data_IF_243786571026
#
_entry.id   IF_243786571026
#
_cell.length_a   1.000
_cell.length_b   1.000
_cell.length_c   1.000
_cell.angle_alpha   90.00
_cell.angle_beta   90.00
_cell.angle_gamma   90.00
#
_symmetry.space_group_name_H-M   'P 1'
#
loop_
_entity.id
_entity.type
_entity.pdbx_description
1 polymer ?
#
# COMPACT_ATOMS: atom_id res chain seq x y z
N UNK A 1 10.87 -3.76 -5.19
CA UNK A 1 11.65 -2.54 -5.86
C UNK A 1 9.89 -2.14 -5.94
N UNK A 2 9.80 -0.49 -5.72
CA UNK A 2 8.64 0.28 -5.23
C UNK A 2 8.93 1.35 -6.63
N UNK A 3 8.25 1.84 -7.07
CA UNK A 3 8.06 3.10 -7.93
C UNK A 3 6.61 4.37 -7.77
N UNK A 4 7.28 5.07 -7.26
CA UNK A 4 6.17 6.11 -7.14
C UNK A 4 5.91 6.85 -8.69
N UNK A 5 4.72 6.56 -9.10
CA UNK A 5 4.20 7.27 -10.45
C UNK A 5 4.38 8.52 -10.44
N UNK A 6 3.75 9.37 -9.78
CA UNK A 6 4.02 10.78 -9.64
C UNK A 6 4.00 11.29 -8.26
N UNK A 7 4.74 12.88 -8.03
CA UNK A 7 5.42 13.39 -7.11
C UNK A 7 4.72 14.71 -7.67
N UNK A 8 3.79 15.35 -6.80
CA UNK A 8 3.72 16.93 -6.77
C UNK A 8 4.12 17.89 -5.68
N UNK A 9 5.17 18.72 -5.78
CA UNK A 9 5.99 19.87 -4.87
C UNK A 9 4.85 21.33 -5.45
N UNK A 10 4.51 21.90 -3.83
CA UNK A 10 4.22 22.91 -3.94
C UNK A 10 4.66 23.81 -2.96
N UNK A 11 5.29 25.03 -2.68
CA UNK A 11 6.07 25.27 -1.58
C UNK A 11 6.89 24.48 -1.04
N UNK A 12 6.10 23.98 0.56
CA UNK A 12 6.51 23.08 1.43
C UNK A 12 5.57 21.49 1.35
N UNK A 13 4.58 21.67 0.49
CA UNK A 13 3.28 20.78 0.51
C UNK A 13 4.09 19.54 -0.42
N UNK A 14 3.91 18.10 -0.33
CA UNK A 14 4.37 17.23 -1.53
C UNK A 14 2.83 16.62 -1.91
N UNK A 15 2.50 16.44 -2.56
CA UNK A 15 1.25 14.80 -3.01
C UNK A 15 2.12 13.93 -3.60
N UNK A 16 1.59 12.75 -3.52
CA UNK A 16 1.87 12.02 -4.12
C UNK A 16 0.52 11.31 -5.26
N UNK A 17 0.87 10.89 -6.41
CA UNK A 17 -0.67 10.19 -7.04
C UNK A 17 0.16 8.79 -7.75
N UNK A 18 -1.00 7.96 -7.30
CA UNK A 18 -0.56 6.61 -8.01
C UNK A 18 -1.78 6.17 -9.35
N UNK A 19 -1.57 6.15 -10.64
CA UNK A 19 -2.39 5.87 -11.58
C UNK A 19 -2.76 4.07 -11.46
N UNK A 20 -4.21 3.80 -11.38
CA UNK A 20 -4.67 3.00 -11.70
C UNK A 20 -5.70 2.73 -12.58
N UNK A 21 -5.12 1.49 -13.43
CA UNK A 21 -6.04 0.82 -14.67
C UNK A 21 -7.04 0.33 -14.38
N UNK A 22 -7.57 -0.31 -13.01
CA UNK A 22 -8.73 -0.76 -12.35
C UNK A 22 -10.23 0.29 -12.98
N UNK A 23 -11.31 -0.20 -13.35
CA UNK A 23 -12.39 0.18 -13.81
C UNK A 23 -12.94 0.32 -11.70
N UNK A 24 -12.57 -0.47 -11.15
CA UNK A 24 -13.00 -0.45 -9.97
C UNK A 24 -12.22 0.57 -9.32
N UNK A 25 -13.08 1.58 -8.31
CA UNK A 25 -12.47 2.55 -7.29
C UNK A 25 -12.23 1.71 -5.87
N UNK A 26 -11.24 1.97 -5.67
CA UNK A 26 -11.14 1.29 -4.11
C UNK A 26 -10.68 2.71 -3.46
N UNK A 27 -10.41 2.38 -1.83
CA UNK A 27 -10.54 3.16 -1.01
C UNK A 27 -8.86 3.72 -0.96
N UNK A 28 -8.64 4.97 -1.06
CA UNK A 28 -6.99 5.32 -0.84
C UNK A 28 -7.13 5.62 0.78
N UNK A 29 -7.58 5.79 1.68
CA UNK A 29 -7.21 5.02 3.08
C UNK A 29 -6.67 3.94 3.14
N UNK A 30 -7.63 3.19 2.93
CA UNK A 30 -7.00 1.80 3.12
C UNK A 30 -5.87 0.81 2.14
N UNK A 31 -5.39 2.23 1.21
CA UNK A 31 -4.59 1.33 0.06
C UNK A 31 -2.94 1.40 1.01
N UNK A 32 -2.36 0.06 1.10
CA UNK A 32 -0.84 0.18 1.56
C UNK A 32 -0.16 0.59 0.83
N UNK A 33 0.07 0.44 -0.32
CA UNK A 33 0.88 0.56 -1.31
C UNK A 33 1.21 2.44 -1.03
N UNK A 34 0.20 3.37 -1.04
CA UNK A 34 0.31 5.13 -0.74
C UNK A 34 0.71 5.19 0.49
N UNK A 35 0.35 4.18 1.52
CA UNK A 35 0.36 4.44 3.22
C UNK A 35 2.21 4.07 3.05
N UNK A 36 2.75 3.21 2.45
CA UNK A 36 4.17 2.70 2.64
C UNK A 36 5.31 4.19 1.52
N UNK A 37 4.47 4.39 0.56
CA UNK A 37 4.75 5.66 -0.31
C UNK A 37 5.30 7.13 0.99
N UNK A 38 4.18 7.15 1.24
CA UNK A 38 4.34 8.52 2.29
C UNK A 38 5.22 7.84 3.51
N UNK A 39 5.28 6.98 4.07
CA UNK A 39 6.09 6.84 5.06
C UNK A 39 7.45 6.74 4.23
N UNK A 40 7.97 6.48 3.32
CA UNK A 40 9.24 6.23 2.91
C UNK A 40 9.50 7.93 2.17
N UNK A 41 8.96 8.85 1.68
CA UNK A 41 9.00 10.13 1.91
C UNK A 41 9.28 10.30 2.93
N UNK A 42 9.15 10.13 4.45
CA UNK A 42 8.82 11.01 5.17
C UNK A 42 10.21 10.49 5.94
N UNK A 43 10.84 9.25 5.76
CA UNK A 43 11.96 9.00 6.00
C UNK A 43 13.11 9.33 4.81
N UNK A 44 12.85 10.23 3.93
CA UNK A 44 13.77 10.22 2.69
C UNK A 44 14.95 10.95 3.05
N UNK A 45 16.37 10.98 3.10
CA UNK A 45 16.96 12.07 2.93
C UNK A 45 17.75 13.19 2.16
N UNK A 46 16.72 12.89 0.81
CA UNK A 46 16.19 13.82 -0.13
C UNK A 46 16.07 14.99 0.58
N UNK A 47 16.88 15.99 -0.16
CA UNK A 47 16.33 17.19 0.35
C UNK A 47 15.10 18.13 -0.35
N UNK A 48 14.45 17.74 -1.45
CA UNK A 48 13.80 18.11 -2.65
C UNK A 48 12.60 17.64 -2.50
N UNK A 49 12.27 16.33 -1.85
CA UNK A 49 10.93 15.60 -1.97
C UNK A 49 11.02 14.24 -0.80
N UNK A 50 11.24 15.44 0.54
CA UNK A 50 11.09 14.54 1.37
C UNK A 50 10.07 15.30 2.75
N UNK A 51 9.50 14.58 3.35
CA UNK A 51 8.56 14.90 4.35
C UNK A 51 7.22 14.10 4.04
N UNK A 52 6.04 14.23 5.01
CA UNK A 52 4.63 13.55 4.83
C UNK A 52 4.36 14.22 3.73
N UNK A 53 3.68 13.34 2.94
CA UNK A 53 2.70 13.99 1.86
C UNK A 53 1.46 14.66 2.38
N UNK A 54 1.12 15.75 2.04
CA UNK A 54 -0.09 16.24 2.67
C UNK A 54 -1.42 15.71 2.01
N UNK A 55 -1.43 15.32 0.72
CA UNK A 55 -2.06 14.26 0.36
C UNK A 55 -1.77 13.13 -1.04
N UNK A 56 -2.27 12.02 -0.37
CA UNK A 56 -2.00 10.96 -1.28
C UNK A 56 -3.39 10.58 -2.17
N UNK A 57 -3.02 10.48 -3.31
CA UNK A 57 -4.08 10.00 -4.55
C UNK A 57 -4.31 8.31 -5.41
N UNK A 58 -4.92 8.17 -5.41
CA UNK A 58 -5.55 6.95 -6.29
C UNK A 58 -6.03 7.86 -7.52
N UNK A 59 -5.65 7.59 -9.10
CA UNK A 59 -5.97 7.56 -10.04
C UNK A 59 -6.41 7.00 -10.95
N UNK A 60 -8.49 6.73 -11.06
CA UNK A 60 -7.98 5.46 -11.71
C UNK A 60 -9.09 5.86 -12.83
N UNK A 61 -8.03 5.52 -13.99
CA UNK A 61 -7.87 6.57 -15.49
C UNK A 61 -9.39 5.59 -15.93
N UNK A 62 -9.52 4.62 -15.59
CA UNK A 62 -10.70 4.11 -16.25
C UNK A 62 -12.16 4.09 -15.68
N UNK A 63 -12.17 5.11 -14.79
CA UNK A 63 -13.38 5.37 -13.80
C UNK A 63 -14.03 6.88 -14.06
N UNK A 64 -15.03 6.69 -14.98
CA UNK A 64 -15.42 7.76 -15.22
C UNK A 64 -15.90 8.73 -14.38
N UNK A 65 -16.98 8.17 -13.18
CA UNK A 65 -17.57 9.01 -12.63
C UNK A 65 -16.75 9.21 -11.29
N UNK A 66 -16.02 8.16 -10.78
CA UNK A 66 -15.29 8.49 -9.32
C UNK A 66 -13.76 8.45 -9.85
N UNK A 67 -12.58 9.42 -10.43
CA UNK A 67 -11.78 8.85 -11.07
C UNK A 67 -10.90 9.08 -9.58
N UNK A 68 -10.80 9.65 -8.88
CA UNK A 68 -9.64 10.55 -7.96
C UNK A 68 -9.93 9.60 -6.46
N UNK A 69 -9.74 9.14 -5.73
CA UNK A 69 -9.75 8.88 -4.25
C UNK A 69 -8.38 9.53 -3.67
N UNK A 70 -8.61 10.44 -2.45
CA UNK A 70 -7.66 10.83 -1.95
C UNK A 70 -7.33 10.51 -0.14
N UNK A 71 -6.58 10.49 0.00
CA UNK A 71 -6.24 10.64 1.64
C UNK A 71 -4.86 11.11 2.47
N UNK A 72 -5.21 11.89 3.17
CA UNK A 72 -4.23 12.26 4.22
C UNK A 72 -3.64 11.50 5.12
N UNK A 73 -2.79 10.48 5.28
CA UNK A 73 -2.06 9.88 6.31
C UNK A 73 -1.09 10.83 7.58
N UNK A 74 -1.62 10.62 8.38
CA UNK A 74 -1.44 10.74 9.52
C UNK A 74 -0.08 10.22 10.23
N UNK A 75 0.66 11.18 11.20
CA UNK A 75 1.82 10.40 11.76
C UNK A 75 1.35 9.08 12.73
N UNK A 76 0.28 8.97 13.40
CA UNK A 76 -0.34 7.79 13.95
C UNK A 76 -0.57 6.89 12.87
N UNK A 77 -1.54 6.61 11.88
CA UNK A 77 -1.57 5.86 10.47
C UNK A 77 -0.22 5.43 10.12
N UNK A 78 1.08 6.19 9.60
CA UNK A 78 2.05 5.41 9.56
C UNK A 78 3.08 4.73 10.32
N UNK A 79 3.46 5.67 11.98
CA UNK A 79 3.28 4.66 12.72
C UNK A 79 2.76 2.81 12.96
N UNK A 80 1.17 3.29 12.75
CA UNK A 80 1.21 1.77 12.55
C UNK A 80 1.28 1.12 11.17
N UNK A 81 1.48 1.91 10.24
CA UNK A 81 2.09 1.13 8.87
C UNK A 81 3.59 0.55 8.88
N UNK A 82 4.36 1.47 9.72
CA UNK A 82 5.87 0.67 10.04
C UNK A 82 5.85 -0.31 11.04
N UNK A 83 4.99 -0.71 11.98
CA UNK A 83 4.93 -1.57 12.85
C UNK A 83 4.38 -2.66 12.13
N UNK A 84 3.43 -2.59 11.47
CA UNK A 84 2.92 -3.90 10.63
C UNK A 84 3.89 -4.36 9.74
N UNK A 85 5.42 -3.22 8.81
CA UNK A 85 6.72 -3.79 8.42
C UNK A 85 7.19 -4.19 9.19
N UNK A 86 7.67 -3.89 10.25
CA UNK A 86 8.94 -5.21 10.89
C UNK A 86 7.95 -5.87 11.62
N UNK A 87 6.69 -6.09 11.91
CA UNK A 87 6.08 -7.60 12.19
C UNK A 87 5.87 -8.68 10.95
N UNK A 88 5.92 -8.12 9.85
CA UNK A 88 6.05 -9.03 8.90
C UNK A 88 7.61 -9.41 8.60
N UNK A 89 8.32 -8.14 8.72
CA UNK A 89 9.60 -8.82 8.56
C UNK A 89 10.18 -9.41 9.61
N UNK A 90 9.60 -9.43 10.60
CA UNK A 90 10.00 -10.48 11.89
C UNK A 90 9.92 -11.77 11.35
N UNK A 91 8.50 -12.13 10.73
CA UNK A 91 7.82 -12.78 10.66
C UNK A 91 8.51 -13.49 9.38
N UNK A 92 9.00 -12.81 8.47
CA UNK A 92 9.54 -13.58 7.24
C UNK A 92 11.12 -14.25 8.23
N UNK A 93 11.83 -13.53 8.81
CA UNK A 93 13.31 -13.63 9.50
C UNK A 93 12.70 -15.01 10.51
N UNK A 94 11.76 -15.23 11.13
CA UNK A 94 11.65 -16.28 11.96
C UNK A 94 11.07 -17.63 11.00
N UNK A 95 10.68 -17.33 9.69
CA UNK A 95 10.06 -18.27 8.96
C UNK A 95 8.66 -18.51 9.09
N UNK A 96 7.94 -17.68 9.34
CA UNK A 96 6.35 -17.98 9.55
C UNK A 96 5.86 -17.48 8.69
N UNK A 97 5.82 -18.89 8.07
CA UNK A 97 4.63 -19.09 6.90
C UNK A 97 3.39 -19.42 6.85
N UNK A 98 2.60 -19.35 7.91
CA UNK A 98 1.55 -20.25 7.96
C UNK A 98 0.20 -20.22 6.92
N UNK A 99 -0.40 -20.90 6.25
CA UNK A 99 -1.00 -20.64 5.62
C UNK A 99 -2.57 -19.87 5.86
N UNK A 100 -3.40 -18.71 5.27
CA UNK A 100 -4.36 -18.11 5.75
C UNK A 100 -5.14 -18.29 4.47
N UNK A 101 -6.73 -18.93 5.01
CA UNK A 101 -7.85 -19.26 4.46
C UNK A 101 -8.57 -17.77 3.86
N UNK A 102 -9.26 -17.56 3.53
CA UNK A 102 -9.62 -16.70 2.45
C UNK A 102 -10.18 -16.86 1.41
N UNK A 103 -10.66 -15.92 0.85
CA UNK A 103 -11.74 -15.78 -0.67
C UNK A 103 -10.50 -16.29 -2.15
N UNK A 104 -9.45 -15.63 -1.53
CA UNK A 104 -8.15 -16.01 -2.65
C UNK A 104 -8.02 -17.78 -2.82
N UNK A 105 -8.62 -18.44 -1.82
CA UNK A 105 -8.37 -20.32 -2.11
C UNK A 105 -9.28 -20.63 -3.27
N UNK A 106 -10.20 -19.86 -3.31
CA UNK A 106 -11.03 -20.21 -4.31
C UNK A 106 -10.29 -20.29 -5.78
N UNK A 107 -9.41 -19.89 -5.98
CA UNK A 107 -8.75 -19.62 -7.42
C UNK A 107 -7.00 -20.03 -7.17
N UNK A 108 -6.35 -20.39 -5.97
CA UNK A 108 -5.15 -21.18 -5.70
C UNK A 108 -4.86 -22.50 -6.32
N UNK A 109 -3.50 -22.25 -6.72
CA UNK A 109 -3.49 -23.65 -7.73
C UNK A 109 -2.34 -24.19 -6.45
N UNK A 110 -2.70 -24.31 -5.05
CA UNK A 110 -1.88 -25.47 -4.15
C UNK A 110 -3.41 -25.77 -3.37
N UNK A 111 -4.04 -25.38 -3.46
CA UNK A 111 -5.45 -25.77 -2.71
C UNK A 111 -5.55 -27.54 -2.65
N UNK A 112 -5.72 -28.26 -3.82
CA UNK A 112 -5.64 -29.44 -4.28
C UNK A 112 -4.29 -30.66 -4.20
N UNK A 113 -3.45 -29.50 -3.98
CA UNK A 113 -1.92 -29.94 -3.96
C UNK A 113 -1.17 -30.95 -2.44
N UNK A 114 -1.33 -29.67 -1.46
CA UNK A 114 -0.60 -29.70 -0.48
C UNK A 114 -0.55 -29.04 0.51
N UNK A 115 -1.75 -27.75 0.33
CA UNK A 115 -2.12 -26.48 1.00
C UNK A 115 -2.75 -27.37 2.40
N UNK A 116 -1.82 -27.39 4.02
CA UNK A 116 -1.67 -28.06 5.03
C UNK A 116 -3.62 -27.46 5.58
N UNK A 117 -3.92 -26.00 4.92
CA UNK A 117 -5.16 -25.70 5.71
C UNK A 117 -6.31 -26.73 5.16
N UNK A 118 -6.29 -27.57 3.81
CA UNK A 118 -7.43 -28.37 3.59
C UNK A 118 -6.75 -29.98 3.65
N UNK A 119 -6.04 -29.96 4.15
CA UNK A 119 -5.44 -31.49 4.87
C UNK A 119 -6.53 -31.67 5.83
N UNK A 120 -7.06 -33.05 6.19
CA UNK A 120 -8.03 -33.48 7.00
C UNK A 120 -7.30 -34.29 8.03
#
# INVERSE_FOLDING_TARGET
VGAIDRIDKSGDSISITDYKTSKTSTSAKSNLQLAVYSLYLEQSEDKVISGIPSISKLYFLRNDKDPIGEHSFGNDELRSVEEKIFEVADGIKNKKFEPNKGNHCNWCDYKDLSCPIWED
#
